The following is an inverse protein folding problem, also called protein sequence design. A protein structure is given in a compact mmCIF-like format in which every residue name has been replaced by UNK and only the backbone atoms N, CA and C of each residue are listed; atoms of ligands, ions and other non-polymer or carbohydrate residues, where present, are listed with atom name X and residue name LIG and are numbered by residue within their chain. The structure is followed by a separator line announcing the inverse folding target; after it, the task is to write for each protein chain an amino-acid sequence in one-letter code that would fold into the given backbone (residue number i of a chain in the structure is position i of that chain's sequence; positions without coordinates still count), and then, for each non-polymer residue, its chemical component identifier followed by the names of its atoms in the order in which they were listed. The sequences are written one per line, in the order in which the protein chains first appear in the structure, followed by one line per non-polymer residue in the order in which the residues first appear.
data_IF_311682599564
#
_entry.id   IF_311682599564
#
_cell.length_a   1.000
_cell.length_b   1.000
_cell.length_c   1.000
_cell.angle_alpha   90.00
_cell.angle_beta   90.00
_cell.angle_gamma   90.00
#
_symmetry.space_group_name_H-M   'P 1'
#
loop_
_entity.id
_entity.type
_entity.pdbx_description
1 polymer ?
#
# COMPACT_ATOMS: atom_id res chain seq x y z
N UNK A 1 -45.28 28.25 21.95
CA UNK A 1 -45.26 27.82 20.57
C UNK A 1 -43.73 28.21 21.01
N UNK A 2 -42.61 26.83 21.29
CA UNK A 2 -42.63 25.42 21.61
C UNK A 2 -42.66 24.48 20.44
N UNK A 3 -41.37 23.77 19.91
CA UNK A 3 -40.51 23.21 19.18
C UNK A 3 -39.23 23.46 18.42
N UNK A 4 -38.58 23.34 18.71
CA UNK A 4 -37.14 21.79 19.10
C UNK A 4 -36.27 22.67 20.02
N UNK A 5 -35.75 22.14 21.41
CA UNK A 5 -35.04 20.49 22.14
C UNK A 5 -33.83 20.35 20.67
N UNK A 6 -33.03 20.36 21.09
CA UNK A 6 -32.51 19.71 22.06
C UNK A 6 -31.82 18.70 20.81
N UNK A 7 -30.64 18.49 20.55
CA UNK A 7 -29.05 17.57 20.48
C UNK A 7 -27.71 18.10 20.72
N UNK A 8 -27.27 18.36 21.12
CA UNK A 8 -25.21 18.11 21.30
C UNK A 8 -24.84 19.52 20.16
N UNK A 9 -24.11 19.83 21.43
CA UNK A 9 -23.25 19.91 22.45
C UNK A 9 -22.25 18.92 22.49
N UNK A 10 -21.50 18.29 21.64
CA UNK A 10 -20.50 18.00 21.74
C UNK A 10 -19.20 18.36 20.91
N UNK A 11 -18.91 19.47 21.48
CA UNK A 11 -17.73 20.29 20.80
C UNK A 11 -16.27 19.56 21.56
N UNK A 12 -16.03 18.48 20.94
CA UNK A 12 -14.89 17.71 21.18
C UNK A 12 -14.58 17.06 19.99
N UNK A 13 -13.06 17.53 19.90
CA UNK A 13 -11.98 16.82 19.60
C UNK A 13 -12.92 15.74 18.36
N UNK A 14 -12.51 16.52 17.14
CA UNK A 14 -12.26 15.15 16.05
C UNK A 14 -11.25 16.02 15.13
N UNK A 15 -9.88 15.79 15.10
CA UNK A 15 -9.07 15.88 14.27
C UNK A 15 -9.70 14.90 12.88
N UNK A 16 -10.12 15.00 12.26
CA UNK A 16 -10.36 14.48 10.78
C UNK A 16 -8.86 13.74 9.99
N UNK A 17 -8.17 12.87 10.99
CA UNK A 17 -7.72 11.92 10.38
C UNK A 17 -8.25 11.21 9.32
N UNK A 18 -8.14 11.36 7.90
CA UNK A 18 -8.63 10.26 6.67
C UNK A 18 -7.22 9.42 7.16
N UNK A 19 -8.01 8.25 7.86
CA UNK A 19 -7.42 7.02 7.69
C UNK A 19 -7.97 6.50 6.54
N UNK A 20 -7.00 6.86 5.45
CA UNK A 20 -6.06 5.52 4.29
C UNK A 20 -6.57 4.10 4.69
N UNK A 21 -7.10 3.56 4.55
CA UNK A 21 -7.36 2.34 4.72
C UNK A 21 -6.80 1.47 3.28
N UNK A 22 -5.33 1.59 3.42
CA UNK A 22 -4.50 0.68 2.80
C UNK A 22 -5.23 -0.89 2.86
N UNK A 23 -5.71 -1.27 2.20
CA UNK A 23 -5.96 -3.14 2.05
C UNK A 23 -4.08 -3.32 1.93
N UNK A 24 -3.80 -3.40 2.50
CA UNK A 24 -2.25 -4.45 2.67
C UNK A 24 -3.04 -5.80 1.81
N UNK A 25 -2.47 -6.15 0.45
CA UNK A 25 -2.60 -7.72 -0.08
C UNK A 25 -0.67 -8.39 0.44
N UNK A 26 -1.99 -9.33 1.52
CA UNK A 26 -1.20 -9.65 1.72
C UNK A 26 -0.30 -10.93 0.80
N UNK A 27 0.82 -10.77 0.47
CA UNK A 27 1.48 -11.51 -0.22
C UNK A 27 1.63 -12.90 0.12
N UNK A 28 0.64 -13.94 0.13
CA UNK A 28 0.85 -15.17 0.58
C UNK A 28 2.20 -15.84 0.34
N UNK A 29 2.83 -16.29 1.14
CA UNK A 29 4.73 -16.60 0.76
C UNK A 29 3.89 -18.41 1.09
N UNK A 30 4.75 -18.68 -0.68
CA UNK A 30 3.86 -19.94 -0.93
C UNK A 30 4.94 -21.14 0.19
N UNK A 31 3.97 -22.20 0.72
CA UNK A 31 4.29 -23.27 1.55
C UNK A 31 5.22 -23.81 0.44
N UNK A 32 6.18 -24.48 0.94
CA UNK A 32 6.94 -25.68 0.27
C UNK A 32 5.84 -27.12 0.44
N UNK A 33 6.18 -27.42 -0.53
CA UNK A 33 5.15 -28.58 -1.11
C UNK A 33 5.57 -29.81 0.17
N UNK A 34 4.93 -30.45 1.17
CA UNK A 34 5.08 -31.82 1.83
C UNK A 34 5.99 -32.34 1.17
N UNK A 35 7.10 -32.93 2.08
CA UNK A 35 7.88 -34.16 1.45
C UNK A 35 7.10 -35.48 0.75
N UNK A 36 7.58 -36.29 -0.30
CA UNK A 36 7.37 -37.16 -0.47
C UNK A 36 7.09 -38.19 0.65
N UNK A 37 5.81 -38.74 0.65
CA UNK A 37 5.81 -39.74 1.46
C UNK A 37 6.47 -40.89 0.92
N UNK A 38 7.11 -41.32 1.75
CA UNK A 38 8.34 -42.50 1.83
C UNK A 38 7.63 -44.28 1.66
N UNK A 39 7.34 -44.57 1.09
CA UNK A 39 6.80 -45.79 0.62
C UNK A 39 7.77 -46.95 1.28
N UNK A 40 6.98 -47.51 2.48
CA UNK A 40 7.91 -48.33 3.40
C UNK A 40 7.44 -49.72 2.42
N UNK A 41 8.86 -50.04 2.03
CA UNK A 41 8.43 -51.54 1.40
C UNK A 41 8.34 -52.18 1.90
N UNK A 42 7.22 -53.36 1.52
CA UNK A 42 6.74 -54.27 2.15
C UNK A 42 7.28 -55.31 2.06
N UNK A 43 8.30 -56.36 2.89
CA UNK A 43 8.87 -57.84 2.51
C UNK A 43 7.61 -58.62 1.72
N UNK A 44 8.39 -59.46 0.96
CA UNK A 44 8.12 -60.61 0.75
C UNK A 44 7.89 -61.66 1.62
N UNK A 45 7.35 -62.30 1.83
CA UNK A 45 7.36 -63.67 2.68
C UNK A 45 7.51 -64.57 1.75
N UNK A 46 8.57 -65.38 2.09
CA UNK A 46 8.93 -66.63 1.19
C UNK A 46 9.56 -67.76 2.57
N UNK A 47 8.19 -68.81 1.85
CA UNK A 47 8.34 -70.16 2.11
C UNK A 47 10.16 -70.45 1.08
N UNK A 48 10.58 -71.15 2.40
CA UNK A 48 11.13 -72.44 1.50
C UNK A 48 13.28 -72.43 1.82
N UNK A 49 13.15 -73.51 2.69
CA UNK A 49 14.85 -73.50 3.55
C UNK A 49 15.25 -74.19 2.65
N UNK A 50 16.97 -73.74 2.95
CA UNK A 50 18.04 -74.54 3.28
C UNK A 50 19.40 -74.30 3.92
N UNK A 51 20.12 -75.61 4.06
CA UNK A 51 20.73 -75.92 5.22
C UNK A 51 21.76 -74.36 5.93
N UNK A 52 22.49 -73.91 6.92
CA UNK A 52 22.94 -73.15 7.42
C UNK A 52 23.79 -74.28 8.84
N UNK A 53 24.95 -74.34 8.36
CA UNK A 53 25.72 -74.50 9.90
C UNK A 53 25.28 -73.78 11.45
N UNK A 54 25.63 -74.87 12.13
CA UNK A 54 25.24 -74.13 13.84
C UNK A 54 26.85 -74.05 14.58
N UNK A 55 26.12 -72.52 14.80
CA UNK A 55 27.24 -71.51 15.08
C UNK A 55 27.25 -71.99 17.05
N UNK A 56 28.47 -72.19 17.48
CA UNK A 56 28.20 -71.80 18.97
C UNK A 56 28.09 -70.68 19.30
N UNK A 57 27.17 -70.28 20.27
CA UNK A 57 27.07 -69.29 20.90
C UNK A 57 28.61 -68.58 21.55
N UNK A 58 28.69 -67.86 21.38
CA UNK A 58 30.21 -66.39 21.56
C UNK A 58 29.35 -66.12 22.92
N UNK A 59 30.37 -65.71 24.23
CA UNK A 59 29.78 -65.12 25.07
C UNK A 59 30.14 -63.70 24.48
N UNK A 60 28.52 -62.76 25.38
CA UNK A 60 28.61 -61.46 24.97
C UNK A 60 29.53 -60.56 25.92
N UNK A 61 30.67 -59.75 25.75
CA UNK A 61 31.19 -59.55 26.32
C UNK A 61 30.38 -58.39 27.74
N UNK A 62 30.25 -57.99 28.90
CA UNK A 62 29.67 -57.23 29.24
C UNK A 62 30.29 -55.66 29.09
N UNK A 63 29.00 -55.14 29.62
CA UNK A 63 29.28 -53.98 28.95
C UNK A 63 30.21 -52.47 29.87
N UNK A 64 31.35 -52.62 28.63
CA UNK A 64 32.05 -51.72 29.01
C UNK A 64 30.69 -49.86 29.21
N UNK A 65 30.58 -49.11 30.43
CA UNK A 65 30.19 -48.02 30.58
C UNK A 65 30.64 -46.90 30.00
N UNK A 66 31.01 -46.45 28.92
CA UNK A 66 31.33 -45.43 28.25
C UNK A 66 30.68 -43.97 29.51
N UNK A 67 31.70 -43.16 29.68
CA UNK A 67 31.39 -41.85 30.42
C UNK A 67 30.90 -41.10 29.05
N UNK A 68 29.27 -40.63 29.45
CA UNK A 68 28.64 -39.67 28.31
C UNK A 68 29.19 -38.65 28.74
N UNK A 69 29.74 -37.89 27.49
CA UNK A 69 30.08 -36.34 27.40
C UNK A 69 29.45 -35.58 28.26
N UNK A 70 29.87 -34.21 28.72
CA UNK A 70 29.12 -33.10 29.29
C UNK A 70 28.33 -32.83 28.77
N UNK A 71 26.72 -32.31 28.66
CA UNK A 71 26.08 -32.12 27.54
C UNK A 71 26.49 -30.61 27.60
N UNK A 72 26.58 -30.36 25.98
CA UNK A 72 26.79 -28.50 25.27
C UNK A 72 25.57 -28.17 26.04
N UNK A 73 25.78 -26.97 26.71
CA UNK A 73 25.38 -26.05 27.11
C UNK A 73 24.05 -25.69 25.68
N UNK A 74 23.03 -25.43 27.10
CA UNK A 74 22.18 -25.41 25.69
C UNK A 74 22.15 -23.38 25.24
N UNK A 75 21.91 -23.88 23.93
CA UNK A 75 22.19 -21.99 22.95
C UNK A 75 21.54 -20.77 23.57
N UNK A 76 21.90 -20.02 24.30
CA UNK A 76 20.96 -19.11 24.96
C UNK A 76 20.64 -17.82 23.61
N UNK A 77 19.41 -17.97 23.09
CA UNK A 77 18.72 -17.12 21.82
C UNK A 77 19.10 -15.70 22.14
N UNK A 78 20.03 -15.32 21.14
CA UNK A 78 20.08 -13.76 21.44
C UNK A 78 19.15 -13.07 21.32
N UNK A 79 18.55 -12.31 21.57
CA UNK A 79 17.40 -11.32 21.28
C UNK A 79 17.57 -10.50 19.99
N UNK A 80 16.30 -10.83 19.57
CA UNK A 80 16.85 -10.12 17.48
C UNK A 80 16.14 -8.69 18.58
N UNK A 81 16.75 -8.11 18.22
CA UNK A 81 16.66 -6.25 18.35
C UNK A 81 15.23 -6.27 17.29
N UNK A 82 14.08 -5.54 18.14
CA UNK A 82 13.01 -5.29 17.51
C UNK A 82 13.18 -4.22 16.53
N UNK A 83 12.23 -4.29 15.20
CA UNK A 83 12.23 -3.96 13.93
C UNK A 83 12.63 -2.65 14.24
N UNK A 84 13.25 -1.69 13.52
CA UNK A 84 13.82 -0.43 13.77
C UNK A 84 12.40 0.02 12.94
N UNK A 85 11.48 1.06 13.42
CA UNK A 85 10.26 1.82 12.92
C UNK A 85 10.90 2.81 11.75
N UNK A 86 10.19 1.89 10.28
CA UNK A 86 11.20 3.41 9.49
C UNK A 86 9.78 3.91 9.22
N UNK A 87 10.31 5.77 9.36
CA UNK A 87 9.75 6.85 9.00
C UNK A 87 8.78 6.69 7.92
N UNK A 88 7.89 6.62 7.38
CA UNK A 88 6.49 6.91 6.36
C UNK A 88 6.53 8.07 5.98
N UNK A 89 7.29 8.30 4.65
CA UNK A 89 7.17 9.58 4.31
C UNK A 89 6.05 10.25 3.99
N UNK A 90 5.68 11.54 3.90
CA UNK A 90 4.27 12.19 3.64
C UNK A 90 4.20 11.95 1.94
N UNK A 91 2.86 11.53 1.49
CA UNK A 91 2.45 10.94 -0.28
C UNK A 91 3.25 12.86 -0.60
N UNK A 92 3.69 12.67 -2.09
CA UNK A 92 3.95 13.64 -2.76
C UNK A 92 2.88 13.71 -3.44
N UNK A 93 1.86 14.87 -3.79
CA UNK A 93 1.50 15.54 -4.58
C UNK A 93 1.28 16.27 -5.90
N UNK A 94 0.23 16.09 -6.67
CA UNK A 94 -0.05 17.35 -7.49
C UNK A 94 -1.53 17.77 -7.14
N UNK A 95 -1.47 19.37 -6.71
CA UNK A 95 -3.13 19.60 -6.44
C UNK A 95 -3.66 20.71 -7.73
N UNK A 96 -4.88 19.88 -8.49
CA UNK A 96 -4.87 20.41 -9.60
C UNK A 96 -6.12 21.55 -8.82
N UNK A 97 -6.30 22.85 -9.16
CA UNK A 97 -7.47 23.55 -9.05
C UNK A 97 -8.21 24.10 -9.96
N UNK A 98 -9.75 23.93 -10.18
CA UNK A 98 -10.78 24.50 -11.31
C UNK A 98 -11.43 24.87 -10.60
N UNK A 99 -11.56 26.53 -11.51
CA UNK A 99 -12.80 27.32 -10.82
C UNK A 99 -13.36 28.51 -11.66
N UNK A 100 -14.44 28.72 -11.46
CA UNK A 100 -15.11 29.52 -12.43
C UNK A 100 -14.66 31.15 -11.54
N UNK A 101 -14.05 32.11 -11.92
CA UNK A 101 -13.18 33.17 -11.90
C UNK A 101 -14.63 34.37 -11.79
N UNK A 102 -15.77 34.32 -11.16
CA UNK A 102 -17.02 34.93 -11.07
C UNK A 102 -16.55 36.70 -11.06
N UNK A 103 -15.39 36.81 -10.27
CA UNK A 103 -15.33 38.37 -9.89
C UNK A 103 -14.07 38.85 -10.67
N UNK A 104 -13.22 37.94 -11.62
CA UNK A 104 -12.29 38.65 -12.65
C UNK A 104 -11.52 38.83 -11.94
N UNK A 105 -11.01 38.54 -10.76
CA UNK A 105 -9.60 38.92 -9.79
C UNK A 105 -8.54 37.52 -9.58
N UNK A 106 -8.50 36.83 -10.65
CA UNK A 106 -7.73 35.77 -10.98
C UNK A 106 -7.38 35.05 -10.18
N UNK A 107 -8.02 35.25 -9.10
CA UNK A 107 -7.85 34.35 -7.62
C UNK A 107 -8.96 33.02 -7.55
N UNK A 108 -8.38 32.18 -7.05
CA UNK A 108 -9.76 30.88 -6.80
C UNK A 108 -10.41 31.52 -4.96
N UNK A 109 -11.50 31.86 -4.94
CA UNK A 109 -12.57 32.35 -4.23
C UNK A 109 -13.24 30.95 -3.15
N UNK A 110 -13.72 31.26 -2.55
CA UNK A 110 -14.55 30.17 -1.59
C UNK A 110 -15.91 30.85 -2.49
N UNK A 111 -16.42 29.58 -3.22
CA UNK A 111 -17.35 29.34 -3.61
C UNK A 111 -17.61 29.57 -5.39
N UNK A 112 -16.21 29.67 -5.70
CA UNK A 112 -15.85 29.58 -6.78
C UNK A 112 -15.20 28.01 -8.26
N UNK A 113 -15.27 27.40 -6.58
CA UNK A 113 -15.14 25.65 -6.83
C UNK A 113 -15.51 25.05 -7.97
N UNK A 114 -15.21 24.37 -8.94
CA UNK A 114 -15.90 23.39 -9.89
C UNK A 114 -15.70 22.20 -8.91
N UNK A 115 -16.77 21.75 -8.70
CA UNK A 115 -16.81 20.22 -8.56
C UNK A 115 -17.31 18.94 -8.93
N UNK A 116 -16.97 18.51 -9.25
CA UNK A 116 -17.40 16.79 -10.14
C UNK A 116 -16.61 16.62 -11.72
N UNK A 117 -15.59 16.82 -11.73
CA UNK A 117 -14.65 17.40 -12.95
C UNK A 117 -13.82 16.21 -12.66
N UNK A 118 -13.68 15.73 -13.82
CA UNK A 118 -12.72 14.33 -13.71
C UNK A 118 -11.21 15.50 -14.10
N UNK A 119 -10.29 15.25 -13.23
CA UNK A 119 -8.88 15.60 -13.42
C UNK A 119 -8.35 14.27 -13.55
N UNK A 120 -6.75 13.87 -13.91
CA UNK A 120 -5.67 12.77 -14.27
C UNK A 120 -4.35 13.42 -14.23
N UNK A 121 -3.44 12.71 -13.96
CA UNK A 121 -1.83 13.08 -14.04
C UNK A 121 -1.37 11.59 -14.64
N UNK A 122 -0.19 11.53 -15.43
CA UNK A 122 0.47 10.78 -16.40
C UNK A 122 1.56 10.99 -16.45
N UNK A 123 2.37 9.74 -16.91
CA UNK A 123 3.60 10.14 -16.95
C UNK A 123 4.40 8.91 -16.85
N UNK A 124 4.38 8.60 -18.94
CA UNK A 124 4.51 6.93 -19.47
C UNK A 124 3.45 5.96 -19.05
N UNK A 125 3.67 5.40 -18.27
CA UNK A 125 2.61 3.82 -17.67
C UNK A 125 2.01 4.33 -16.34
N UNK A 126 2.29 5.06 -16.04
CA UNK A 126 1.96 6.01 -14.67
C UNK A 126 0.76 6.64 -15.07
N UNK A 127 -0.82 6.30 -14.14
CA UNK A 127 -1.81 7.39 -14.14
C UNK A 127 -2.29 7.43 -12.80
N UNK A 128 -2.97 8.53 -12.65
CA UNK A 128 -3.60 8.57 -11.16
C UNK A 128 -4.56 9.80 -11.74
N UNK A 129 -5.86 9.44 -10.94
CA UNK A 129 -7.15 10.25 -11.39
C UNK A 129 -8.16 10.50 -10.17
N UNK A 130 -9.14 11.56 -10.69
CA UNK A 130 -10.24 11.55 -9.06
C UNK A 130 -10.95 12.75 -10.29
N UNK A 131 -11.80 12.86 -9.23
CA UNK A 131 -12.87 14.62 -8.88
C UNK A 131 -12.87 15.80 -8.24
N UNK A 132 -12.93 16.18 -8.85
CA UNK A 132 -12.53 17.73 -8.46
C UNK A 132 -13.69 17.85 -7.03
N UNK A 133 -13.41 18.11 -5.83
CA UNK A 133 -14.36 18.97 -5.05
C UNK A 133 -14.18 20.18 -4.44
N UNK A 134 -15.22 20.75 -5.09
CA UNK A 134 -14.69 22.29 -4.27
C UNK A 134 -13.95 22.83 -5.32
N UNK A 135 -13.76 22.80 -6.36
CA UNK A 135 -12.73 23.22 -6.91
C UNK A 135 -11.49 22.22 -7.12
N UNK A 136 -10.76 21.55 -5.99
CA UNK A 136 -9.59 21.08 -5.19
C UNK A 136 -9.48 19.56 -5.97
N UNK A 137 -8.20 19.09 -6.16
CA UNK A 137 -8.22 17.44 -6.80
C UNK A 137 -6.81 17.23 -6.28
N UNK A 138 -6.86 15.78 -5.51
CA UNK A 138 -5.14 15.72 -4.96
C UNK A 138 -4.92 14.75 -5.52
N UNK A 139 -3.71 14.50 -6.69
CA UNK A 139 -3.54 13.59 -7.38
C UNK A 139 -2.09 13.18 -6.44
N UNK A 140 -2.06 11.84 -6.16
CA UNK A 140 -0.44 11.22 -5.65
C UNK A 140 0.32 10.75 -6.52
N UNK A 141 1.30 11.24 -6.36
CA UNK A 141 2.07 11.14 -7.55
C UNK A 141 3.35 9.97 -6.96
N UNK A 142 3.27 8.47 -7.71
CA UNK A 142 4.18 7.47 -7.93
C UNK A 142 5.18 8.20 -7.24
N UNK A 143 5.55 6.86 -6.57
CA UNK A 143 7.45 7.47 -5.32
C UNK A 143 8.46 6.52 -6.96
N UNK A 144 7.91 5.95 -7.77
CA UNK A 144 9.15 5.66 -9.10
C UNK A 144 9.14 6.90 -10.37
N UNK A 145 8.21 8.07 -9.55
CA UNK A 145 8.34 9.04 -10.31
C UNK A 145 9.27 10.28 -9.72
N UNK A 146 10.51 10.07 -11.10
CA UNK A 146 12.07 10.98 -10.53
C UNK A 146 11.21 12.37 -9.99
N UNK A 147 11.90 13.17 -9.23
CA UNK A 147 11.73 14.43 -8.76
C UNK A 147 12.29 15.43 -9.97
N UNK A 148 11.25 16.21 -10.41
CA UNK A 148 11.77 17.45 -11.39
C UNK A 148 11.38 17.04 -12.85
N UNK A 149 10.86 16.05 -12.85
CA UNK A 149 10.53 15.13 -14.27
C UNK A 149 9.05 16.04 -14.79
N UNK A 150 8.89 15.62 -15.79
CA UNK A 150 7.58 16.60 -16.26
C UNK A 150 6.32 15.53 -15.81
N UNK A 151 5.10 16.22 -15.26
CA UNK A 151 4.28 15.35 -15.69
C UNK A 151 2.94 16.02 -15.91
N UNK A 152 2.54 15.14 -17.06
CA UNK A 152 0.69 15.94 -17.62
C UNK A 152 -0.10 15.78 -17.14
N UNK A 153 -1.06 16.83 -16.63
CA UNK A 153 -2.05 16.72 -15.91
C UNK A 153 -3.02 17.40 -16.56
N UNK A 154 -3.97 16.78 -16.86
CA UNK A 154 -5.53 16.95 -17.90
C UNK A 154 -6.40 17.03 -17.49
N UNK A 155 -7.89 17.80 -18.18
CA UNK A 155 -9.19 17.58 -17.32
C UNK A 155 -9.60 17.24 -19.06
N UNK A 156 -9.92 16.14 -19.27
CA UNK A 156 -10.36 15.64 -20.32
C UNK A 156 -11.74 16.09 -21.46
N UNK A 157 -12.73 16.32 -20.26
CA UNK A 157 -13.87 17.30 -20.44
C UNK A 157 -13.54 18.82 -21.37
N UNK A 158 -12.83 19.20 -20.59
CA UNK A 158 -12.77 20.77 -21.40
C UNK A 158 -11.26 20.81 -21.85
N UNK A 159 -10.89 19.75 -22.77
CA UNK A 159 -9.77 19.38 -23.22
C UNK A 159 -8.83 20.35 -23.20
N UNK A 160 -8.51 20.22 -21.88
CA UNK A 160 -7.33 21.30 -21.31
C UNK A 160 -6.18 20.30 -20.71
N UNK A 161 -4.98 20.43 -21.06
CA UNK A 161 -3.94 20.10 -20.55
C UNK A 161 -2.46 21.16 -20.05
N UNK A 162 -2.00 20.44 -18.98
CA UNK A 162 -0.66 21.55 -18.35
C UNK A 162 0.41 20.29 -18.28
N UNK A 163 1.71 20.84 -18.17
CA UNK A 163 2.76 19.96 -17.39
C UNK A 163 2.99 20.96 -16.21
N UNK A 164 3.09 19.89 -14.89
CA UNK A 164 3.84 20.10 -14.08
C UNK A 164 4.87 19.71 -13.37
N UNK A 165 6.15 19.77 -12.21
CA UNK A 165 7.07 19.09 -12.41
C UNK A 165 7.07 18.43 -11.02
N UNK A 166 7.62 17.52 -11.06
CA UNK A 166 7.39 16.18 -9.85
C UNK A 166 8.09 16.88 -8.39
N UNK A 167 7.16 17.15 -7.71
CA UNK A 167 7.48 18.30 -6.22
C UNK A 167 8.83 16.98 -5.71
N UNK A 168 10.42 17.79 -5.38
CA UNK A 168 10.92 17.36 -4.57
C UNK A 168 10.39 16.92 -2.91
N UNK A 169 11.19 16.08 -2.58
CA UNK A 169 10.90 16.16 -0.92
C UNK A 169 9.34 16.24 -0.59
N UNK A 170 8.60 15.24 -0.90
CA UNK A 170 7.01 15.36 -0.28
C UNK A 170 6.38 16.46 -0.30
N UNK A 171 7.07 17.47 -1.36
CA UNK A 171 5.87 18.74 -1.80
C UNK A 171 4.69 18.19 -2.73
N UNK A 172 3.83 19.50 -2.75
CA UNK A 172 2.85 19.80 -3.80
C UNK A 172 3.10 20.27 -4.76
N UNK A 173 2.63 20.00 -6.18
CA UNK A 173 3.07 20.46 -7.43
C UNK A 173 1.18 21.85 -7.73
N UNK A 174 1.29 22.41 -8.19
CA UNK A 174 0.45 23.23 -8.60
C UNK A 174 -0.11 23.18 -9.87
N UNK A 175 -1.72 23.07 -10.16
CA UNK A 175 -1.89 23.07 -11.61
C UNK A 175 -3.01 23.41 -11.16
N UNK A 176 -3.31 24.66 -12.37
CA UNK A 176 -4.12 25.78 -12.02
C UNK A 176 -5.23 25.68 -13.22
N UNK A 177 -6.65 25.39 -13.36
CA UNK A 177 -7.72 25.70 -14.50
C UNK A 177 -8.19 26.88 -13.88
N UNK A 178 -8.51 27.97 -14.28
CA UNK A 178 -9.56 29.43 -14.97
C UNK A 178 -10.12 28.82 -15.84
N UNK A 179 -11.64 28.83 -15.22
CA UNK A 179 -12.75 29.27 -16.49
C UNK A 179 -13.20 30.39 -16.40
N UNK A 180 -13.47 30.88 -17.73
CA UNK A 180 -13.65 31.96 -18.20
C UNK A 180 -15.32 32.35 -18.31
N UNK A 181 -16.20 32.61 -17.86
CA UNK A 181 -17.93 33.07 -17.20
C UNK A 181 -17.92 33.21 -19.18
N UNK A 182 -19.13 32.52 -19.01
CA UNK A 182 -19.68 32.43 -20.92
C UNK A 182 -20.49 34.29 -20.49
N UNK A 183 -20.36 34.98 -22.11
CA UNK A 183 -20.60 36.14 -21.89
C UNK A 183 -22.19 35.96 -22.47
N UNK A 184 -23.04 36.12 -21.66
CA UNK A 184 -24.29 35.97 -21.99
C UNK A 184 -24.60 37.07 -23.68
N UNK A 185 -25.07 36.67 -24.42
CA UNK A 185 -25.62 37.49 -25.83
C UNK A 185 -26.76 39.03 -25.04
N UNK A 186 -25.87 39.92 -25.07
CA UNK A 186 -26.57 41.21 -24.55
C UNK A 186 -27.74 41.83 -25.81
N UNK A 187 -28.92 40.92 -25.08
CA UNK A 187 -29.79 41.31 -25.82
C UNK A 187 -30.19 42.77 -26.01
N UNK A 188 -29.67 43.80 -27.08
CA UNK A 188 -30.28 44.35 -27.31
C UNK A 188 -31.51 44.99 -27.59
N UNK A 189 -32.24 46.29 -27.16
CA UNK A 189 -33.77 46.24 -26.68
C UNK A 189 -34.47 46.56 -27.53
#
# INVERSE_FOLDING_TARGET
MTRKIILILIFCLWESTAAFSVLAQATATPTPPPPPLGITPTAPSDKGGNKKPTQTPTPRPSGNVFPQPPGTPPLTATPTAPPTPTATLPPTLIRLTVFMDGNRNGTFDTGEGVTGLLGLARRGDWLTYGLTENGVLFLPVSPDVPAGEFIAVEVPYLHWSTQVRAPENNGTAEAVLRLELPEYPVFLP
#
